data_IF_133771795479
#
_entry.id   IF_133771795479
#
_cell.length_a   1.000
_cell.length_b   1.000
_cell.length_c   1.000
_cell.angle_alpha   90.00
_cell.angle_beta   90.00
_cell.angle_gamma   90.00
#
_symmetry.space_group_name_H-M   'P 1'
#
loop_
_entity.id
_entity.type
_entity.pdbx_description
1 polymer ?
#
# COMPACT_ATOMS: atom_id res chain seq x y z
N UNK A 1 -16.25 14.90 -2.25
CA UNK A 1 -16.09 13.61 -2.37
C UNK A 1 -17.98 12.96 -2.48
N UNK A 2 -18.11 12.53 -4.00
CA UNK A 2 -19.35 11.72 -3.56
C UNK A 2 -19.90 10.87 -2.03
N UNK A 3 -21.45 10.99 -1.72
CA UNK A 3 -21.47 10.04 -0.89
C UNK A 3 -20.88 8.32 -0.52
N UNK A 4 -20.64 8.12 -2.11
CA UNK A 4 -20.17 6.77 -2.42
C UNK A 4 -19.15 6.48 -2.16
N UNK A 5 -18.27 7.78 -2.81
CA UNK A 5 -16.33 7.53 -2.43
C UNK A 5 -16.00 7.73 -1.08
N UNK A 6 -17.07 8.52 -0.18
CA UNK A 6 -16.60 7.90 1.49
C UNK A 6 -17.13 6.99 1.72
N UNK A 7 -18.11 6.52 1.66
CA UNK A 7 -18.65 5.53 2.12
C UNK A 7 -17.45 4.21 1.75
N UNK A 8 -16.97 4.01 0.21
CA UNK A 8 -16.22 3.04 0.63
C UNK A 8 -14.18 3.31 0.81
N UNK A 9 -14.39 4.47 1.05
CA UNK A 9 -13.05 4.73 1.90
C UNK A 9 -13.13 4.18 3.38
N UNK A 10 -14.32 4.22 4.22
CA UNK A 10 -15.17 3.96 5.22
C UNK A 10 -14.79 2.94 5.49
N UNK A 11 -15.39 2.03 4.32
CA UNK A 11 -15.62 0.29 4.23
C UNK A 11 -14.02 0.20 4.47
N UNK A 12 -13.07 0.27 3.34
CA UNK A 12 -11.72 -0.17 2.72
C UNK A 12 -11.05 0.22 4.11
N UNK A 13 -11.19 1.34 4.92
CA UNK A 13 -10.15 1.34 6.43
C UNK A 13 -10.82 0.47 7.23
N UNK A 14 -12.52 0.46 7.73
CA UNK A 14 -12.45 -0.50 8.59
C UNK A 14 -12.60 -2.10 7.92
N UNK A 15 -12.06 -2.46 7.09
CA UNK A 15 -11.74 -3.55 6.29
C UNK A 15 -10.45 -3.84 6.44
N UNK A 16 -9.32 -2.99 6.72
CA UNK A 16 -8.01 -3.16 6.28
C UNK A 16 -7.58 -2.95 8.17
N UNK A 17 -8.55 -2.32 9.04
CA UNK A 17 -8.27 -1.97 10.62
C UNK A 17 -8.67 -3.72 11.11
N UNK A 18 -10.00 -4.29 10.39
CA UNK A 18 -10.11 -5.51 10.82
C UNK A 18 -9.26 -6.60 10.78
N UNK A 19 -8.72 -6.60 9.51
CA UNK A 19 -7.74 -7.05 9.34
C UNK A 19 -6.06 -7.38 10.27
N UNK A 20 -5.76 -6.27 10.68
CA UNK A 20 -4.74 -5.61 11.51
C UNK A 20 -4.83 -5.83 12.79
N UNK A 21 -6.27 -5.75 13.54
CA UNK A 21 -6.69 -5.92 14.42
C UNK A 21 -7.33 -7.02 15.38
N UNK A 22 -8.43 -7.61 15.23
CA UNK A 22 -8.57 -9.02 15.73
C UNK A 22 -8.67 -10.17 14.65
N UNK A 23 -8.42 -9.72 13.30
CA UNK A 23 -8.45 -10.52 12.27
C UNK A 23 -6.71 -11.17 12.42
N UNK A 24 -6.20 -10.67 13.12
CA UNK A 24 -4.43 -10.47 12.81
C UNK A 24 -4.00 -11.82 13.51
N UNK A 25 -4.38 -12.57 14.66
CA UNK A 25 -4.27 -14.37 14.59
C UNK A 25 -4.88 -15.06 13.85
N UNK A 26 -5.93 -14.82 13.78
CA UNK A 26 -6.03 -16.14 12.42
C UNK A 26 -5.33 -15.69 10.67
N UNK A 27 -5.24 -14.28 10.71
CA UNK A 27 -4.53 -14.29 9.37
C UNK A 27 -3.09 -14.69 9.34
N UNK A 28 -2.35 -14.49 10.71
CA UNK A 28 -1.67 -15.09 10.54
C UNK A 28 -1.36 -16.43 10.05
N UNK A 29 -2.17 -17.41 11.74
CA UNK A 29 -2.39 -18.58 11.71
C UNK A 29 -2.96 -19.32 10.78
N UNK A 30 -3.95 -19.15 9.71
CA UNK A 30 -4.38 -19.19 8.83
C UNK A 30 -4.53 -18.66 7.25
N UNK A 31 -3.16 -18.25 6.75
CA UNK A 31 -3.40 -16.83 5.81
C UNK A 31 -4.20 -17.69 4.64
N UNK A 32 -4.20 -18.47 3.73
CA UNK A 32 -4.75 -19.44 2.94
C UNK A 32 -6.05 -18.61 2.44
N UNK A 33 -7.07 -18.67 3.23
CA UNK A 33 -8.30 -18.89 3.09
C UNK A 33 -8.89 -17.49 3.15
N UNK A 34 -7.85 -16.39 3.70
CA UNK A 34 -7.98 -15.05 3.54
C UNK A 34 -7.33 -14.23 2.43
N UNK A 35 -6.55 -15.41 1.36
CA UNK A 35 -6.04 -15.12 0.10
C UNK A 35 -7.03 -15.28 -1.12
N UNK A 36 -7.45 -16.63 -0.49
CA UNK A 36 -8.55 -17.53 -1.31
C UNK A 36 -9.82 -16.02 -1.71
N UNK A 37 -10.22 -15.80 -0.27
CA UNK A 37 -11.76 -15.18 -0.38
C UNK A 37 -11.35 -13.92 -1.00
N UNK A 38 -10.39 -13.01 -1.05
CA UNK A 38 -9.49 -11.56 -1.52
C UNK A 38 -9.24 -12.12 -3.21
N UNK A 39 -9.11 -13.33 -3.79
CA UNK A 39 -8.75 -13.63 -5.08
C UNK A 39 -10.22 -13.93 -5.85
N UNK A 40 -11.30 -14.60 -5.13
CA UNK A 40 -12.72 -14.77 -5.46
C UNK A 40 -13.11 -13.08 -6.02
N UNK A 41 -13.01 -12.75 -4.71
CA UNK A 41 -13.66 -11.04 -4.65
C UNK A 41 -13.06 -10.53 -6.11
N UNK A 42 -12.37 -10.10 -5.84
CA UNK A 42 -11.08 -9.60 -7.34
C UNK A 42 -11.78 -9.95 -8.43
N UNK A 43 -11.62 -11.48 -8.48
CA UNK A 43 -11.95 -12.42 -9.77
C UNK A 43 -13.69 -11.74 -10.11
N UNK A 44 -14.54 -12.25 -9.24
CA UNK A 44 -15.65 -11.39 -9.29
C UNK A 44 -16.09 -9.99 -9.95
N UNK A 45 -14.92 -9.46 -9.31
CA UNK A 45 -15.35 -7.60 -9.61
C UNK A 45 -14.51 -7.71 -11.23
N UNK A 46 -13.58 -8.34 -11.63
CA UNK A 46 -13.33 -8.27 -13.06
C UNK A 46 -13.96 -8.67 -13.56
N UNK A 47 -14.55 -9.85 -13.50
CA UNK A 47 -15.35 -10.55 -14.28
C UNK A 47 -16.73 -9.63 -14.76
N UNK A 48 -17.33 -9.13 -13.91
CA UNK A 48 -18.48 -8.34 -13.57
C UNK A 48 -17.99 -7.15 -14.62
N UNK A 49 -16.71 -6.63 -14.75
CA UNK A 49 -16.55 -5.42 -15.11
C UNK A 49 -16.15 -6.04 -16.40
N UNK A 50 -15.66 -7.00 -16.90
CA UNK A 50 -15.17 -7.45 -18.01
C UNK A 50 -16.52 -7.72 -19.30
N UNK A 51 -17.65 -8.18 -18.57
CA UNK A 51 -18.87 -8.46 -19.22
C UNK A 51 -19.84 -7.65 -19.17
N UNK A 52 -19.51 -6.64 -18.61
CA UNK A 52 -20.40 -4.99 -18.55
C UNK A 52 -21.38 -5.30 -17.42
N UNK A 53 -21.59 -5.89 -16.68
CA UNK A 53 -22.30 -6.29 -15.67
C UNK A 53 -22.93 -4.61 -15.10
N UNK A 54 -24.26 -4.28 -14.99
CA UNK A 54 -24.51 -3.27 -14.34
C UNK A 54 -23.92 -2.84 -12.68
N UNK A 55 -22.93 -2.41 -11.82
CA UNK A 55 -22.48 -2.35 -10.47
C UNK A 55 -23.57 -1.52 -10.04
N UNK A 56 -24.26 -0.37 -10.33
CA UNK A 56 -24.31 0.57 -9.68
C UNK A 56 -25.22 0.11 -8.57
N UNK A 57 -25.95 -0.64 -7.91
CA UNK A 57 -26.68 -0.99 -7.48
C UNK A 57 -25.18 -1.36 -6.01
N UNK A 58 -24.06 -1.82 -6.59
CA UNK A 58 -23.18 -1.85 -5.52
C UNK A 58 -21.95 -1.15 -5.53
N UNK A 59 -22.04 0.28 -5.99
CA UNK A 59 -21.09 1.12 -6.43
C UNK A 59 -20.47 1.59 -5.43
N UNK A 60 -20.60 1.85 -4.07
CA UNK A 60 -19.57 1.62 -2.76
C UNK A 60 -18.21 0.57 -2.56
N UNK A 61 -18.99 -0.72 -2.95
CA UNK A 61 -18.38 -1.53 -2.65
C UNK A 61 -17.24 -2.29 -4.37
N UNK A 62 -18.06 -1.53 -5.60
CA UNK A 62 -17.15 -1.41 -6.64
C UNK A 62 -16.22 -0.46 -6.48
N UNK A 63 -16.13 0.83 -5.71
CA UNK A 63 -15.45 1.56 -5.60
C UNK A 63 -14.21 1.73 -4.63
N UNK A 64 -14.58 0.73 -3.73
CA UNK A 64 -13.31 -0.41 -2.74
C UNK A 64 -11.86 -0.89 -3.72
N UNK A 65 -12.55 -1.43 -4.12
CA UNK A 65 -11.49 -2.37 -5.55
C UNK A 65 -11.16 -1.51 -6.81
N UNK A 66 -11.98 -0.43 -7.24
CA UNK A 66 -11.93 0.34 -8.39
C UNK A 66 -10.94 1.14 -8.16
N UNK A 67 -11.26 1.69 -7.08
CA UNK A 67 -10.13 3.33 -6.65
C UNK A 67 -8.92 2.69 -5.58
N UNK A 68 -8.55 1.32 -5.79
CA UNK A 68 -7.49 0.90 -4.99
C UNK A 68 -7.48 1.44 -2.92
N UNK A 69 -8.43 1.73 -3.06
CA UNK A 69 -8.78 2.34 -1.27
C UNK A 69 -8.22 1.49 -0.25
N UNK A 70 -8.69 -0.22 -0.66
CA UNK A 70 -8.21 -1.19 0.22
C UNK A 70 -7.02 -1.50 0.41
N UNK A 71 -6.19 -1.93 -0.72
CA UNK A 71 -4.92 -1.67 -1.08
C UNK A 71 -4.10 -0.44 -0.59
N UNK A 72 -4.64 0.45 -0.54
CA UNK A 72 -3.77 1.48 -0.27
C UNK A 72 -3.59 1.37 1.56
N UNK A 73 -4.72 1.22 2.31
CA UNK A 73 -4.80 1.07 3.77
C UNK A 73 -4.25 -0.03 3.99
N UNK A 74 -4.14 -1.22 3.75
CA UNK A 74 -3.20 -2.22 4.13
C UNK A 74 -1.64 -1.95 3.93
N UNK A 75 -1.27 -1.54 2.61
CA UNK A 75 -0.05 -1.16 2.51
C UNK A 75 0.44 0.12 3.28
N UNK A 76 -0.51 1.14 3.83
CA UNK A 76 0.22 2.39 4.71
C UNK A 76 -0.10 1.25 6.14
N UNK A 77 -0.77 0.75 6.38
CA UNK A 77 -0.34 -0.82 7.70
C UNK A 77 0.94 -0.72 7.65
N UNK A 78 1.07 -1.63 6.65
CA UNK A 78 2.44 -2.20 6.44
C UNK A 78 3.84 -1.35 6.20
N UNK A 79 3.46 -0.33 5.34
CA UNK A 79 4.59 0.70 5.91
C UNK A 79 4.74 1.62 6.98
N UNK A 80 3.81 1.79 7.83
CA UNK A 80 3.84 2.63 9.01
C UNK A 80 4.88 1.42 10.27
N UNK A 81 3.97 0.25 9.74
CA UNK A 81 5.00 -0.86 10.84
C UNK A 81 6.35 -0.98 11.04
N UNK A 82 6.94 -0.09 9.94
CA UNK A 82 8.32 0.32 9.55
C UNK A 82 8.97 1.38 10.66
N UNK A 83 7.99 2.49 10.56
CA UNK A 83 8.29 3.70 11.28
C UNK A 83 8.04 3.55 13.31
N UNK A 84 7.16 2.87 13.41
CA UNK A 84 7.05 2.16 14.80
C UNK A 84 8.66 1.96 15.42
N UNK A 85 8.59 2.22 17.07
CA UNK A 85 9.53 1.36 17.70
C UNK A 85 9.66 0.29 18.28
N UNK A 86 10.46 -0.72 18.30
CA UNK A 86 9.98 -2.03 18.86
C UNK A 86 9.56 -2.29 20.35
N UNK A 87 9.22 -1.02 20.80
CA UNK A 87 8.49 -1.25 22.07
C UNK A 87 7.30 -0.98 22.07
N UNK A 88 6.79 -0.36 20.83
CA UNK A 88 5.67 -0.47 19.97
C UNK A 88 4.59 -0.74 20.46
N UNK A 89 3.30 -0.72 20.78
CA UNK A 89 1.91 -2.43 21.39
C UNK A 89 1.79 -2.37 19.57
N UNK A 90 1.52 -1.16 18.56
CA UNK A 90 1.48 -1.66 17.46
C UNK A 90 1.89 -2.04 16.71
N UNK A 91 3.50 -2.07 16.78
CA UNK A 91 4.14 -2.39 15.69
C UNK A 91 4.50 -4.51 16.48
N UNK A 92 4.05 -4.66 18.10
CA UNK A 92 4.26 -6.13 18.22
C UNK A 92 2.76 -6.69 17.55
N UNK A 93 1.78 -6.00 17.54
CA UNK A 93 0.65 -6.71 17.01
C UNK A 93 1.09 -6.66 15.37
N UNK A 94 0.98 -5.90 14.35
CA UNK A 94 1.05 -5.58 13.19
C UNK A 94 2.31 -6.55 12.56
N UNK A 95 3.81 -6.39 13.52
CA UNK A 95 4.95 -7.43 12.88
C UNK A 95 4.60 -8.33 12.52
N UNK A 96 3.74 -9.13 12.67
CA UNK A 96 3.54 -10.70 12.70
C UNK A 96 2.51 -11.05 11.34
N UNK A 97 2.36 -9.73 11.14
CA UNK A 97 1.14 -10.17 9.88
C UNK A 97 1.48 -9.30 8.86
N UNK A 98 2.71 -9.16 9.15
CA UNK A 98 2.87 -7.46 7.99
C UNK A 98 3.37 -8.28 6.33
N UNK A 99 3.95 -9.58 6.17
CA UNK A 99 3.75 -10.12 5.27
C UNK A 99 2.01 -10.51 4.29
N UNK A 100 1.23 -10.89 5.39
CA UNK A 100 -0.18 -11.34 5.09
C UNK A 100 -0.76 -10.05 4.58
N UNK A 101 -0.94 -8.89 5.04
CA UNK A 101 -1.66 -7.37 4.73
C UNK A 101 -0.61 -7.18 3.49
N UNK A 102 0.70 -7.41 3.27
CA UNK A 102 1.15 -6.81 1.62
C UNK A 102 0.93 -7.83 0.84
N UNK A 103 0.84 -9.45 0.87
CA UNK A 103 0.03 -10.14 0.37
C UNK A 103 -1.85 -9.66 -0.42
N UNK A 104 -2.31 -9.50 0.86
CA UNK A 104 -3.95 -9.15 0.48
C UNK A 104 -3.88 -7.82 -0.56
N UNK A 105 -2.73 -6.86 0.35
CA UNK A 105 -2.67 -5.64 -0.79
C UNK A 105 -2.05 -5.83 -1.87
N UNK A 106 -1.20 -6.84 -2.61
CA UNK A 106 -0.89 -6.95 -3.88
C UNK A 106 -2.40 -8.05 -4.29
N UNK A 107 -2.65 -8.31 -3.61
CA UNK A 107 -3.99 -9.40 -4.50
C UNK A 107 -5.05 -8.14 -4.36
N UNK A 108 -5.53 -7.29 -3.89
CA UNK A 108 -6.04 -5.86 -4.07
C UNK A 108 -6.19 -5.25 -4.77
N UNK A 109 -5.02 -4.81 -5.52
CA UNK A 109 -4.31 -3.76 -6.49
C UNK A 109 -4.17 -4.73 -7.62
N UNK A 110 -3.99 -5.72 -7.70
CA UNK A 110 -4.41 -6.03 -9.12
C UNK A 110 -5.81 -6.09 -9.87
N UNK A 111 -7.17 -5.59 -8.67
CA UNK A 111 -8.38 -5.59 -8.89
C UNK A 111 -8.02 -4.62 -9.73
N UNK A 112 -7.64 -3.48 -9.07
CA UNK A 112 -7.19 -1.67 -9.93
C UNK A 112 -6.89 -1.63 -11.07
N UNK A 113 -5.87 -2.90 -11.00
CA UNK A 113 -4.68 -2.91 -12.35
C UNK A 113 -5.28 -3.45 -13.53
N UNK A 114 -5.99 -4.78 -13.59
CA UNK A 114 -6.84 -5.84 -14.51
C UNK A 114 -7.83 -4.68 -14.74
N UNK A 115 -8.64 -3.84 -14.27
CA UNK A 115 -9.70 -2.98 -14.87
C UNK A 115 -9.16 -2.13 -16.06
N UNK A 116 -8.29 -1.27 -14.95
CA UNK A 116 -7.75 0.34 -15.57
C UNK A 116 -6.89 -0.02 -17.05
N UNK A 117 -5.90 -0.50 -16.40
CA UNK A 117 -4.89 -1.41 -17.46
C UNK A 117 -5.20 -1.49 -18.96
N UNK A 118 -5.86 -2.76 -18.96
CA UNK A 118 -6.37 -2.84 -20.53
C UNK A 118 -7.68 -1.19 -21.25
N UNK A 119 -8.22 -0.53 -20.37
CA UNK A 119 -8.95 0.30 -20.56
C UNK A 119 -8.39 1.04 -21.44
N UNK A 120 -7.08 2.14 -21.08
CA UNK A 120 -6.42 2.71 -20.62
C UNK A 120 -5.48 2.64 -22.39
N UNK A 121 -4.53 1.52 -21.95
CA UNK A 121 -3.47 0.91 -23.24
C UNK A 121 -4.62 0.96 -24.50
N UNK A 122 -5.92 0.23 -24.51
CA UNK A 122 -6.84 0.27 -25.37
C UNK A 122 -7.05 1.53 -26.04
N UNK A 123 -7.40 2.52 -25.63
CA UNK A 123 -7.12 3.87 -25.72
C UNK A 123 -5.80 4.23 -26.20
N UNK A 124 -4.91 4.40 -25.67
CA UNK A 124 -3.37 4.62 -26.26
C UNK A 124 -3.47 3.87 -27.25
N UNK A 125 -3.44 2.77 -27.93
CA UNK A 125 -3.31 1.77 -29.33
C UNK A 125 -4.46 2.21 -30.40
N UNK A 126 -5.26 3.03 -29.84
CA UNK A 126 -6.80 3.76 -30.44
C UNK A 126 -5.88 4.87 -30.93
N UNK A 127 -4.96 5.46 -30.53
CA UNK A 127 -4.74 7.14 -30.66
C UNK A 127 -5.92 7.84 -30.21
N UNK A 128 -6.58 7.99 -29.41
CA UNK A 128 -7.39 8.61 -28.22
C UNK A 128 -6.25 9.38 -27.66
N UNK A 129 -6.57 10.89 -27.96
CA UNK A 129 -6.21 11.86 -27.05
C UNK A 129 -6.11 11.77 -26.01
N UNK A 130 -5.67 11.35 -24.87
CA UNK A 130 -5.38 11.39 -23.46
C UNK A 130 -4.59 12.40 -23.13
N UNK A 131 -5.24 12.77 -22.30
CA UNK A 131 -4.16 14.23 -21.23
C UNK A 131 -2.86 13.60 -21.06
N UNK A 132 -2.04 14.91 -21.39
CA UNK A 132 -0.45 14.58 -21.09
C UNK A 132 -0.60 13.65 -19.43
N UNK A 133 -1.33 14.46 -18.55
CA UNK A 133 -0.80 13.90 -17.07
C UNK A 133 -1.57 12.69 -17.19
N UNK A 134 -2.35 12.05 -17.55
CA UNK A 134 -3.03 11.02 -17.69
C UNK A 134 -1.92 9.44 -18.16
N UNK A 135 -1.29 10.05 -19.14
CA UNK A 135 -0.33 9.49 -20.15
C UNK A 135 1.17 8.99 -18.95
N UNK A 136 1.36 10.34 -18.16
CA UNK A 136 2.16 10.43 -17.02
C UNK A 136 1.99 9.45 -16.30
N UNK A 137 0.62 9.80 -15.61
CA UNK A 137 -0.09 8.92 -14.55
C UNK A 137 0.02 7.55 -14.83
N UNK A 138 0.25 6.86 -16.09
CA UNK A 138 -0.17 5.14 -16.80
C UNK A 138 1.20 5.07 -16.76
N UNK A 139 2.51 6.00 -16.80
CA UNK A 139 3.43 5.14 -17.41
C UNK A 139 4.06 5.12 -15.73
N UNK A 140 3.73 6.00 -14.92
CA UNK A 140 4.42 5.71 -13.34
C UNK A 140 3.36 4.57 -12.97
N UNK A 141 2.21 4.03 -13.12
CA UNK A 141 1.85 2.90 -12.34
C UNK A 141 2.11 1.86 -13.11
N UNK A 142 2.65 1.48 -14.81
CA UNK A 142 3.40 0.23 -14.79
C UNK A 142 4.63 0.15 -14.20
N UNK A 143 5.07 1.25 -13.56
CA UNK A 143 6.51 0.64 -12.76
C UNK A 143 6.10 0.71 -11.43
N UNK A 144 5.21 1.13 -10.75
CA UNK A 144 4.68 0.80 -9.22
C UNK A 144 4.31 -0.11 -9.91
N UNK A 145 3.64 -0.94 -10.58
CA UNK A 145 2.93 -2.67 -10.87
C UNK A 145 3.79 -3.24 -10.84
N UNK A 146 5.11 -3.31 -11.06
CA UNK A 146 5.80 -4.29 -11.43
C UNK A 146 6.85 -4.29 -10.02
N UNK A 147 7.09 -3.18 -9.05
CA UNK A 147 7.36 -2.70 -7.77
C UNK A 147 6.25 -3.71 -6.72
N UNK A 148 5.58 -3.36 -7.15
CA UNK A 148 4.17 -4.10 -6.42
C UNK A 148 4.21 -5.69 -5.96
N UNK A 149 4.07 -5.95 -7.52
CA UNK A 149 4.44 -6.93 -7.39
C UNK A 149 5.43 -8.05 -7.05
N UNK A 150 6.72 -7.59 -7.45
CA UNK A 150 7.89 -7.98 -6.39
C UNK A 150 7.91 -7.81 -5.09
N UNK A 151 7.38 -7.10 -4.31
CA UNK A 151 7.52 -6.83 -3.41
C UNK A 151 6.38 -7.51 -2.69
N UNK A 152 5.20 -7.71 -3.03
CA UNK A 152 4.31 -8.63 -3.12
C UNK A 152 4.84 -10.18 -2.78
N UNK A 153 5.00 -10.63 -3.89
CA UNK A 153 6.06 -11.79 -4.32
C UNK A 153 7.21 -12.54 -3.39
N UNK A 154 7.79 -11.47 -2.81
CA UNK A 154 8.94 -11.77 -2.38
C UNK A 154 8.28 -11.80 -0.50
N UNK A 155 6.74 -11.54 -0.49
CA UNK A 155 5.89 -11.08 0.98
C UNK A 155 5.87 -12.74 1.31
N UNK A 156 5.45 -13.60 0.68
CA UNK A 156 5.32 -15.19 0.24
C UNK A 156 6.28 -15.60 1.43
N UNK A 157 6.10 -16.24 2.48
CA UNK A 157 7.07 -17.55 3.10
C UNK A 157 7.62 -18.02 2.29
N UNK A 158 6.98 -18.75 1.37
CA UNK A 158 8.06 -19.95 0.76
C UNK A 158 8.59 -19.41 -0.32
N UNK A 159 8.73 -18.06 -0.99
CA UNK A 159 9.95 -17.26 -1.42
C UNK A 159 11.03 -17.16 -0.51
N UNK A 160 10.51 -16.09 0.45
CA UNK A 160 11.66 -15.22 1.80
C UNK A 160 12.27 -16.09 2.08
N UNK A 161 12.05 -17.54 2.86
CA UNK A 161 13.24 -18.65 3.01
C UNK A 161 13.73 -19.54 2.41
N UNK A 162 13.49 -19.09 0.75
CA UNK A 162 14.70 -19.64 -0.39
C UNK A 162 15.51 -18.50 -0.45
N UNK A 163 15.13 -17.27 0.16
CA UNK A 163 16.03 -15.93 -0.93
C UNK A 163 17.04 -15.67 0.51
N UNK A 164 18.48 -15.63 -0.44
CA UNK A 164 18.98 -14.57 0.90
C UNK A 164 19.12 -13.52 1.28
N UNK A 165 19.18 -13.34 2.93
CA UNK A 165 18.15 -12.52 3.55
C UNK A 165 18.33 -11.27 3.17
N UNK A 166 20.03 -11.23 3.06
CA UNK A 166 20.34 -9.52 2.37
C UNK A 166 19.92 -8.87 1.79
N UNK A 167 19.90 -10.05 0.06
CA UNK A 167 18.99 -9.87 -1.13
C UNK A 167 17.92 -9.55 -0.73
N UNK A 168 17.06 -10.35 -0.22
CA UNK A 168 15.69 -10.06 0.56
C UNK A 168 15.15 -8.68 1.13
N UNK A 169 16.33 -8.39 1.82
CA UNK A 169 16.48 -7.12 2.31
C UNK A 169 16.32 -5.42 1.65
N UNK A 170 17.37 -5.99 0.53
CA UNK A 170 17.78 -4.73 -0.72
C UNK A 170 16.19 -4.43 -1.46
N UNK A 171 15.91 -6.01 -1.76
CA UNK A 171 14.58 -5.74 -2.19
C UNK A 171 13.21 -5.13 -1.46
N UNK A 172 13.28 -5.40 -0.34
CA UNK A 172 12.27 -4.81 0.57
C UNK A 172 12.26 -3.27 0.73
N UNK A 173 13.69 -2.46 0.26
CA UNK A 173 14.04 -1.61 0.30
C UNK A 173 13.39 -0.33 -1.27
N UNK A 174 12.57 -1.10 -1.84
CA UNK A 174 12.09 -0.79 -2.91
C UNK A 174 10.86 -0.16 -2.91
N UNK A 175 10.04 -0.71 -1.46
CA UNK A 175 9.13 -0.09 -0.88
C UNK A 175 8.88 1.28 -0.84
N UNK A 176 10.44 1.95 -0.56
CA UNK A 176 10.65 3.49 -0.71
C UNK A 176 10.00 4.13 -1.44
N UNK A 177 10.30 3.43 -3.18
CA UNK A 177 10.95 4.15 -4.52
C UNK A 177 9.21 4.22 -4.56
N UNK A 178 8.46 2.90 -3.94
CA UNK A 178 7.09 2.80 -4.39
C UNK A 178 6.36 3.78 -3.90
N UNK A 179 6.41 4.30 -2.63
CA UNK A 179 5.78 5.82 -1.98
C UNK A 179 5.71 6.86 -2.71
N UNK A 180 7.03 7.14 -2.45
CA UNK A 180 7.50 8.00 -3.94
C UNK A 180 7.10 8.16 -5.45
N UNK A 181 6.60 7.12 -6.42
CA UNK A 181 5.98 6.98 -7.08
C UNK A 181 4.89 6.46 -7.09
N UNK A 182 3.66 6.25 -6.20
CA UNK A 182 2.67 6.19 -5.79
C UNK A 182 2.46 7.89 -5.57
N UNK A 183 2.94 8.28 -4.56
CA UNK A 183 2.28 10.15 -5.16
C UNK A 183 2.51 10.87 -6.36
N UNK A 184 3.69 10.57 -6.65
CA UNK A 184 3.85 11.20 -8.38
C UNK A 184 2.08 10.25 -9.41
N UNK A 185 2.05 8.90 -9.29
CA UNK A 185 0.88 8.51 -9.85
C UNK A 185 -0.56 9.31 -9.58
N UNK A 186 -1.07 9.39 -7.89
CA UNK A 186 -1.90 9.96 -7.53
C UNK A 186 -1.72 11.73 -7.72
N UNK A 187 -0.87 12.24 -7.86
CA UNK A 187 -0.70 13.33 -8.17
C UNK A 187 -0.83 13.77 -9.49
N UNK A 188 0.06 12.93 -10.83
CA UNK A 188 -0.72 13.30 -12.09
C UNK A 188 -2.42 13.14 -11.97
N UNK A 189 -2.84 12.38 -11.50
CA UNK A 189 -4.45 11.23 -11.95
C UNK A 189 -4.96 12.33 -11.31
N UNK A 190 -5.17 12.75 -10.14
CA UNK A 190 -5.99 14.02 -9.62
C UNK A 190 -5.62 15.07 -8.95
N UNK A 191 -4.50 15.63 -9.52
CA UNK A 191 -4.52 16.74 -9.33
C UNK A 191 -4.81 17.40 -10.75
N UNK A 192 -4.92 17.58 -11.66
CA UNK A 192 -5.78 18.17 -12.58
C UNK A 192 -7.29 18.20 -12.27
N UNK A 193 -7.64 17.36 -11.52
CA UNK A 193 -9.34 17.51 -10.87
C UNK A 193 -9.28 18.33 -9.45
N UNK A 194 -8.20 17.85 -8.68
CA UNK A 194 -8.08 18.77 -7.51
C UNK A 194 -7.79 20.25 -8.29
N UNK A 195 -7.05 20.90 -8.58
CA UNK A 195 -6.31 22.07 -8.95
C UNK A 195 -7.81 22.86 -9.87
N UNK A 196 -8.39 21.75 -10.64
CA UNK A 196 -9.17 22.28 -11.39
C UNK A 196 -10.47 22.57 -10.82
N UNK A 197 -10.25 22.55 -9.30
CA UNK A 197 -11.82 23.24 -8.51
C UNK A 197 -12.77 22.34 -8.11
N UNK A 198 -12.31 21.09 -8.61
CA UNK A 198 -13.80 19.73 -8.70
C UNK A 198 -13.31 19.45 -6.56
N UNK A 199 -14.47 19.71 -5.82
CA UNK A 199 -14.44 19.44 -4.77
C UNK A 199 -13.94 17.95 -4.65
N UNK A 200 -14.47 17.53 -5.25
CA UNK A 200 -13.87 15.42 -5.29
C UNK A 200 -12.79 15.12 -5.32
N UNK A 201 -12.27 16.05 -6.29
CA UNK A 201 -10.84 15.43 -6.45
C UNK A 201 -9.86 15.98 -5.22
N UNK A 202 -10.17 17.56 -5.18
CA UNK A 202 -9.65 17.84 -3.58
C UNK A 202 -9.26 17.35 -2.82
N UNK A 203 -10.73 16.61 -2.17
CA UNK A 203 -10.69 15.93 -0.90
C UNK A 203 -9.87 14.56 -1.04
N UNK A 204 -10.29 13.41 -1.90
CA UNK A 204 -9.74 11.92 -2.47
C UNK A 204 -7.90 12.83 -2.52
N UNK A 205 -7.26 13.40 -3.09
CA UNK A 205 -5.59 14.30 -3.02
C UNK A 205 -5.27 14.63 -1.86
N UNK A 206 -6.24 14.78 -0.94
CA UNK A 206 -5.55 15.43 0.31
C UNK A 206 -6.03 14.08 1.12
N UNK A 207 -6.47 13.34 0.78
CA UNK A 207 -6.54 11.80 2.06
C UNK A 207 -5.16 10.84 1.46
N UNK A 208 -5.25 11.01 0.28
CA UNK A 208 -3.51 10.88 0.02
C UNK A 208 -2.29 11.46 0.36
N UNK A 209 -2.29 12.60 0.02
CA UNK A 209 -1.22 13.45 0.62
C UNK A 209 -0.85 13.13 2.43
N UNK A 210 -2.02 13.57 3.08
CA UNK A 210 -1.71 13.64 4.53
C UNK A 210 -1.71 11.91 4.94
N UNK A 211 -1.74 10.59 4.10
CA UNK A 211 -0.93 9.67 4.13
C UNK A 211 0.11 9.32 4.14
N UNK A 212 0.44 9.72 3.23
CA UNK A 212 2.14 10.00 2.46
C UNK A 212 2.98 10.78 3.31
N UNK A 213 2.94 12.15 3.38
CA UNK A 213 2.80 13.17 4.04
C UNK A 213 3.33 12.86 5.43
N UNK A 214 2.30 12.26 6.63
CA UNK A 214 2.49 11.28 8.09
C UNK A 214 4.01 10.16 7.47
N UNK A 215 3.47 9.59 6.41
CA UNK A 215 4.53 8.00 6.84
C UNK A 215 6.17 8.42 6.51
N UNK A 216 6.39 9.97 5.29
CA UNK A 216 7.37 10.45 5.06
C UNK A 216 7.89 11.39 6.63
N UNK A 217 7.01 11.78 7.50
CA UNK A 217 7.42 12.55 8.25
C UNK A 217 8.08 11.78 9.64
N UNK A 218 6.98 10.51 9.81
CA UNK A 218 7.54 9.16 10.75
C UNK A 218 8.46 8.83 10.54
N UNK A 219 8.71 8.39 9.01
CA UNK A 219 10.35 7.64 8.85
C UNK A 219 11.31 8.67 8.80
N UNK A 220 11.21 9.67 8.70
CA UNK A 220 12.24 10.69 8.49
C UNK A 220 12.92 10.87 10.22
N UNK A 221 11.55 11.09 11.32
CA UNK A 221 11.96 11.57 12.12
C UNK A 221 12.78 9.66 13.05
N UNK A 222 11.66 8.78 12.83
CA UNK A 222 12.47 7.36 13.53
C UNK A 222 13.96 7.19 12.78
N UNK A 223 14.37 7.79 11.56
CA UNK A 223 15.59 7.99 11.12
C UNK A 223 16.92 8.56 11.90
N UNK A 224 16.07 10.19 12.38
CA UNK A 224 16.75 11.05 12.71
C UNK A 224 17.03 10.37 14.43
N UNK A 225 16.18 9.61 14.78
CA UNK A 225 16.25 9.60 16.24
C UNK A 225 17.13 7.46 16.75
N UNK A 226 16.83 6.85 15.17
CA UNK A 226 17.79 5.88 15.72
C UNK A 226 19.20 6.20 15.07
N UNK A 227 19.79 7.15 14.75
CA UNK A 227 20.93 7.95 13.99
C UNK A 227 21.46 8.63 15.28
N UNK A 228 21.05 9.27 16.32
CA UNK A 228 21.01 9.78 17.61
C UNK A 228 21.43 8.80 18.77
N UNK A 229 20.43 7.77 18.66
CA UNK A 229 21.20 6.38 20.06
C UNK A 229 21.91 5.54 19.34
N UNK A 230 22.19 5.55 18.04
CA UNK A 230 23.79 4.80 17.85
C UNK A 230 24.93 5.74 18.12
N UNK A 231 24.96 7.50 17.98
CA UNK A 231 25.68 7.73 18.41
C UNK A 231 26.23 8.30 19.72
N UNK A 232 25.20 8.22 20.88
CA UNK A 232 24.96 8.06 21.90
C UNK A 232 25.49 6.66 22.74
N UNK A 233 25.72 5.84 22.21
CA UNK A 233 26.36 4.63 22.19
C UNK A 233 27.96 4.41 21.97
N UNK A 234 27.85 4.77 20.93
CA UNK A 234 29.40 4.45 20.65
C UNK A 234 30.12 5.95 21.45
N UNK A 235 29.59 6.61 22.18
CA UNK A 235 30.49 7.85 22.89
C UNK A 235 30.64 7.40 24.35
N UNK A 236 30.14 6.36 25.15
CA UNK A 236 29.86 5.57 26.48
C UNK A 236 31.04 5.17 26.31
N UNK A 237 32.48 5.09 27.02
CA UNK A 237 33.27 4.05 26.99
C UNK A 237 33.28 2.98 27.83
N UNK A 238 33.56 2.12 27.65
CA UNK A 238 33.34 0.91 28.53
C UNK A 238 34.38 0.84 29.65
N UNK A 239 33.36 1.86 30.60
CA UNK A 239 33.44 1.75 32.35
C UNK A 239 33.23 0.86 32.99
N UNK A 240 33.50 -0.76 32.47
CA UNK A 240 33.11 -1.98 32.85
C UNK A 240 34.20 -3.06 32.83
N UNK A 241 35.58 -2.45 33.31
CA UNK A 241 36.33 -3.39 33.06
C UNK A 241 37.61 -2.88 34.35
N UNK A 242 37.44 -2.37 35.14
CA UNK A 242 38.43 -1.57 36.90
C UNK A 242 37.83 -1.66 37.91
N UNK A 243 36.98 -3.36 38.50
CA UNK A 243 37.40 -3.22 40.06
C UNK A 243 37.21 -4.97 40.15
N UNK A 244 38.13 -5.22 40.03
CA UNK A 244 38.58 -6.68 40.46
C UNK A 244 40.60 -6.58 41.11
N UNK A 245 40.94 -5.97 41.62
CA UNK A 245 42.22 -6.44 42.43
C UNK A 245 41.76 -6.51 43.95
#
# INVERSE_FOLDING_TARGET
>A
MGSADFIALIISLGVALLLAFPLAKPLKAHPTPFYLAALVIVGVYVIAVATGVDLNNCRELTFVLQKGYLSSFLLAIVMFTGCLDNTNALKRKWRPVRGELSILSLIFILGHLFVFLPSYLTRLFAGSHLKANVVASISVALVLGVIFIVLGVTSFKSVRTRMNPKVWKNIQRFAYLMVALYIVHVGFFLGGSAFGGSGKGVASFVVYAVLVVAYAVLRVWKAVRDKRAHAQQSETPAVAGVVSE
#
